data_IF_607303158309
#
_entry.id   IF_607303158309
#
_cell.length_a   1.000
_cell.length_b   1.000
_cell.length_c   1.000
_cell.angle_alpha   90.00
_cell.angle_beta   90.00
_cell.angle_gamma   90.00
#
_symmetry.space_group_name_H-M   'P 1'
#
loop_
_entity.id
_entity.type
_entity.pdbx_description
1 polymer ?
#
# COMPACT_ATOMS: atom_id res chain seq x y z
N UNK A 1 9.78 -6.44 9.78
CA UNK A 1 10.43 -4.96 9.73
C UNK A 1 11.65 -5.21 8.99
N UNK A 2 11.88 -4.79 7.45
CA UNK A 2 13.72 -4.94 7.14
C UNK A 2 14.64 -3.79 7.89
N UNK A 3 15.38 -4.77 8.60
CA UNK A 3 16.74 -4.40 9.42
C UNK A 3 17.19 -2.77 8.52
N UNK A 4 16.80 -2.76 7.43
CA UNK A 4 17.53 -1.85 6.10
C UNK A 4 16.85 -0.18 6.51
N UNK A 5 15.34 -0.97 6.35
CA UNK A 5 14.52 0.65 6.51
C UNK A 5 14.89 1.46 7.26
N UNK A 6 14.50 2.70 6.29
CA UNK A 6 14.73 3.75 7.61
C UNK A 6 13.81 4.00 9.16
N UNK A 7 12.56 3.43 8.88
CA UNK A 7 11.64 3.07 10.33
C UNK A 7 12.67 2.39 11.29
N UNK A 8 13.33 1.29 11.15
CA UNK A 8 14.24 0.25 11.87
C UNK A 8 15.06 0.83 12.07
N UNK A 9 15.97 1.86 11.51
CA UNK A 9 17.01 2.70 12.12
C UNK A 9 16.47 4.18 13.21
N UNK A 10 15.29 4.06 12.71
CA UNK A 10 14.87 5.41 13.88
C UNK A 10 13.83 4.68 15.28
N UNK A 11 13.61 3.35 15.46
CA UNK A 11 12.87 2.76 16.19
C UNK A 11 14.12 2.25 17.05
N UNK A 12 15.28 1.87 16.63
CA UNK A 12 16.53 1.36 17.71
C UNK A 12 17.14 2.25 18.10
N UNK A 13 17.16 3.50 17.80
CA UNK A 13 18.23 4.77 18.49
C UNK A 13 17.75 4.75 19.83
N UNK A 14 18.63 4.01 20.57
CA UNK A 14 18.36 4.39 22.26
C UNK A 14 18.31 5.36 22.63
N UNK A 15 18.63 6.56 21.70
CA UNK A 15 18.85 8.11 22.55
C UNK A 15 17.62 8.74 22.55
N UNK A 16 16.90 8.07 21.98
CA UNK A 16 15.22 9.00 21.96
C UNK A 16 14.32 8.11 22.41
N UNK A 17 13.64 8.51 23.46
CA UNK A 17 12.35 7.98 24.09
C UNK A 17 11.62 7.27 23.12
N UNK A 18 10.95 5.94 23.55
CA UNK A 18 10.06 5.10 22.64
C UNK A 18 8.85 6.18 21.94
N UNK A 19 7.95 7.01 22.82
CA UNK A 19 7.01 7.39 22.46
C UNK A 19 7.25 8.67 20.86
N UNK A 20 8.22 9.20 21.18
CA UNK A 20 9.05 9.78 20.59
C UNK A 20 9.42 9.41 19.25
N UNK A 21 10.13 7.96 18.68
CA UNK A 21 10.42 7.23 17.86
C UNK A 21 8.84 6.77 17.32
N UNK A 22 8.03 6.60 17.54
CA UNK A 22 6.65 6.03 17.20
C UNK A 22 6.15 7.01 16.33
N UNK A 23 6.28 8.62 17.11
CA UNK A 23 5.49 9.67 16.65
C UNK A 23 6.55 10.04 15.07
N UNK A 24 7.98 10.07 15.46
CA UNK A 24 8.88 10.19 14.34
C UNK A 24 8.60 9.16 13.09
N UNK A 25 7.99 8.22 13.57
CA UNK A 25 7.71 7.26 12.35
C UNK A 25 6.47 7.40 11.49
N UNK A 26 5.07 8.05 12.51
CA UNK A 26 3.92 8.44 11.72
C UNK A 26 4.06 9.41 11.35
N UNK A 27 5.15 10.21 11.72
CA UNK A 27 4.94 12.04 10.85
C UNK A 27 5.52 11.45 9.91
N UNK A 28 6.57 11.11 9.36
CA UNK A 28 7.16 10.71 8.20
C UNK A 28 6.62 10.06 7.45
N UNK A 29 6.18 8.95 7.94
CA UNK A 29 4.72 8.11 6.63
C UNK A 29 3.84 9.34 6.16
N UNK A 30 3.44 10.14 7.01
CA UNK A 30 2.34 11.40 6.52
C UNK A 30 3.23 12.28 5.87
N UNK A 31 4.11 12.92 6.08
CA UNK A 31 5.21 13.51 5.50
C UNK A 31 5.35 13.32 3.79
N UNK A 32 5.85 12.21 3.82
CA UNK A 32 6.16 11.38 2.80
C UNK A 32 5.31 10.20 2.00
N UNK A 33 4.21 9.85 2.42
CA UNK A 33 3.43 9.44 1.75
C UNK A 33 3.70 7.67 0.91
N UNK A 34 4.99 7.38 1.43
CA UNK A 34 5.62 6.52 0.47
C UNK A 34 6.27 7.02 -1.22
N UNK A 35 6.14 8.13 -1.49
CA UNK A 35 6.47 8.81 -2.89
C UNK A 35 7.83 8.31 -3.17
N UNK A 36 8.27 7.94 -2.46
CA UNK A 36 10.38 7.04 -2.60
C UNK A 36 9.45 5.58 -3.30
N UNK A 37 8.25 4.96 -3.33
CA UNK A 37 8.53 3.84 -3.17
C UNK A 37 7.64 3.31 -4.45
N UNK A 38 6.46 4.30 -5.16
CA UNK A 38 5.59 4.25 -6.21
C UNK A 38 6.14 4.65 -7.73
N UNK A 39 5.95 3.53 -8.78
CA UNK A 39 6.19 4.00 -9.95
C UNK A 39 5.09 5.32 -10.64
N UNK A 40 5.73 5.86 -12.09
CA UNK A 40 5.19 6.95 -11.97
C UNK A 40 3.68 7.22 -12.81
N UNK A 41 2.73 6.34 -13.06
CA UNK A 41 1.37 6.49 -12.74
C UNK A 41 1.05 6.58 -11.92
N UNK A 42 1.13 5.55 -10.32
CA UNK A 42 0.56 5.83 -9.56
C UNK A 42 1.64 7.36 -8.92
N UNK A 43 2.43 7.60 -8.78
CA UNK A 43 3.13 9.22 -8.76
C UNK A 43 1.87 9.82 -9.09
N UNK A 44 1.87 10.37 -10.55
CA UNK A 44 1.19 11.22 -10.84
C UNK A 44 -0.18 11.09 -11.01
N UNK A 45 -0.86 9.54 -10.49
CA UNK A 45 -2.58 9.46 -10.59
C UNK A 45 -2.03 10.17 -8.59
N UNK A 46 -1.30 10.22 -7.64
CA UNK A 46 -1.68 10.66 -6.36
C UNK A 46 -1.48 12.15 -6.57
N UNK A 47 -0.07 12.87 -6.72
CA UNK A 47 -0.15 14.37 -7.40
C UNK A 47 -1.36 14.60 -7.71
N UNK A 48 -2.17 13.91 -8.88
CA UNK A 48 -3.35 14.90 -9.61
C UNK A 48 -4.69 14.92 -8.23
N UNK A 49 -5.17 13.46 -7.46
CA UNK A 49 -5.72 13.59 -6.34
C UNK A 49 -5.87 14.54 -5.32
N UNK A 50 -4.19 14.61 -5.13
CA UNK A 50 -4.51 15.85 -3.79
C UNK A 50 -4.32 17.08 -4.30
N UNK A 51 -4.01 17.95 -5.87
CA UNK A 51 -4.88 18.93 -6.60
C UNK A 51 -6.11 19.23 -6.51
N UNK A 52 -7.15 17.62 -6.44
CA UNK A 52 -8.31 17.47 -6.52
C UNK A 52 -8.92 17.86 -5.29
N UNK A 53 -8.37 17.04 -4.20
CA UNK A 53 -8.52 17.59 -2.95
C UNK A 53 -8.29 18.72 -2.08
N UNK A 54 -7.29 19.29 -2.90
CA UNK A 54 -6.82 20.85 -2.46
C UNK A 54 -7.66 22.36 -2.87
N UNK A 55 -8.43 21.55 -4.03
CA UNK A 55 -9.09 22.62 -5.15
C UNK A 55 -10.27 22.37 -4.18
N UNK A 56 -10.80 21.35 -4.17
CA UNK A 56 -12.35 21.28 -3.40
C UNK A 56 -12.14 21.71 -1.73
N UNK A 57 -11.48 21.36 -1.12
CA UNK A 57 -11.25 22.17 0.27
C UNK A 57 -11.15 23.45 0.54
N UNK A 58 -10.24 23.52 -0.40
CA UNK A 58 -10.06 25.25 -0.18
C UNK A 58 -11.23 26.39 -0.78
N UNK A 59 -11.71 25.30 -1.90
CA UNK A 59 -12.95 26.09 -2.03
C UNK A 59 -14.56 26.52 -1.36
N UNK A 60 -14.09 25.46 -0.48
CA UNK A 60 -15.41 25.20 0.50
C UNK A 60 -14.74 25.80 1.67
N UNK A 61 -13.40 26.13 2.14
CA UNK A 61 -13.04 27.04 3.19
C UNK A 61 -13.18 28.45 2.62
N UNK A 62 -12.74 28.90 1.34
CA UNK A 62 -13.17 30.04 1.16
C UNK A 62 -14.53 30.64 1.06
N UNK A 63 -15.34 29.72 0.34
CA UNK A 63 -16.87 29.84 0.05
C UNK A 63 -17.58 29.92 0.80
N UNK A 64 -17.77 28.82 1.88
CA UNK A 64 -18.48 28.57 2.95
C UNK A 64 -18.38 28.73 4.18
N UNK A 65 -16.92 28.98 4.90
CA UNK A 65 -16.42 29.90 6.08
C UNK A 65 -15.71 31.43 5.53
N UNK A 66 -15.52 31.33 4.63
CA UNK A 66 -15.29 32.52 4.04
C UNK A 66 -13.74 33.06 5.28
N UNK A 67 -13.12 32.16 4.65
CA UNK A 67 -11.46 32.16 5.48
C UNK A 67 -10.68 33.01 4.66
N UNK A 68 -9.51 33.99 5.27
CA UNK A 68 -8.96 34.41 4.47
C UNK A 68 -8.08 33.53 3.30
N UNK A 69 -7.24 34.13 2.25
CA UNK A 69 -6.92 33.47 1.50
C UNK A 69 -5.29 32.70 1.87
N UNK A 70 -4.51 33.05 2.61
CA UNK A 70 -4.02 32.77 3.71
C UNK A 70 -4.11 31.19 3.97
N UNK A 71 -4.85 31.74 5.41
CA UNK A 71 -5.34 30.59 5.82
C UNK A 71 -5.86 29.41 5.02
N UNK A 72 -6.85 29.48 4.04
CA UNK A 72 -7.76 28.78 3.24
C UNK A 72 -6.73 28.00 2.12
N UNK A 73 -5.47 28.40 1.83
CA UNK A 73 -4.27 27.86 1.37
C UNK A 73 -3.79 26.44 2.21
N UNK A 74 -3.01 27.16 3.09
CA UNK A 74 -2.52 26.43 4.37
C UNK A 74 -3.74 25.50 5.10
N UNK A 75 -5.01 25.70 5.09
CA UNK A 75 -5.59 24.76 5.93
C UNK A 75 -6.10 23.62 4.91
N UNK A 76 -6.04 24.00 3.35
CA UNK A 76 -6.78 23.44 2.67
C UNK A 76 -5.84 22.28 2.10
N UNK A 77 -4.21 22.75 1.70
CA UNK A 77 -3.24 22.19 1.97
C UNK A 77 -3.10 20.90 3.01
N UNK A 78 -3.20 21.15 4.24
CA UNK A 78 -3.24 20.48 5.28
C UNK A 78 -4.24 19.25 5.52
N UNK A 79 -4.97 19.64 4.91
CA UNK A 79 -6.65 18.41 5.30
C UNK A 79 -6.61 17.69 3.96
N UNK A 80 -5.95 18.76 3.29
CA UNK A 80 -5.98 17.27 1.51
C UNK A 80 -5.36 16.42 1.69
N UNK A 81 -4.04 16.89 1.90
CA UNK A 81 -2.78 15.97 2.33
C UNK A 81 -3.11 14.67 3.07
N UNK A 82 -3.66 15.64 4.26
CA UNK A 82 -4.18 14.51 5.17
C UNK A 82 -5.50 13.24 4.86
N UNK A 83 -6.36 13.71 4.10
CA UNK A 83 -7.27 13.01 3.41
C UNK A 83 -6.54 12.16 1.98
N UNK A 84 -5.24 12.75 1.53
CA UNK A 84 -4.61 11.70 0.52
C UNK A 84 -3.82 10.64 1.57
N UNK A 85 -3.26 11.14 2.25
CA UNK A 85 -2.81 9.70 3.28
C UNK A 85 -3.56 9.06 3.59
N UNK A 86 -4.61 9.16 4.13
CA UNK A 86 -5.58 8.24 4.92
C UNK A 86 -6.10 7.25 3.96
N UNK A 87 -7.05 8.20 2.52
CA UNK A 87 -7.46 7.36 1.59
C UNK A 87 -6.15 6.33 0.91
N UNK A 88 -4.66 6.85 1.00
CA UNK A 88 -3.94 6.05 -0.12
C UNK A 88 -3.51 5.11 1.13
N UNK A 89 -4.03 4.50 2.24
CA UNK A 89 -4.12 3.29 2.96
C UNK A 89 -2.78 3.77 3.86
N UNK A 90 -1.94 4.67 3.99
CA UNK A 90 -0.23 5.18 4.19
C UNK A 90 -0.69 4.83 5.88
N UNK A 91 -1.81 4.95 6.36
CA UNK A 91 -1.94 4.90 7.74
C UNK A 91 -1.84 4.18 8.44
N UNK A 92 -2.71 2.88 8.38
CA UNK A 92 -2.51 1.97 9.39
C UNK A 92 -1.01 0.91 9.26
N UNK A 93 -0.62 1.40 7.53
CA UNK A 93 0.83 0.46 7.31
C UNK A 93 1.97 1.39 8.87
N UNK A 94 1.80 3.14 8.84
CA UNK A 94 2.28 3.43 9.92
C UNK A 94 2.52 3.16 11.20
N UNK A 95 1.02 2.97 11.31
CA UNK A 95 0.59 2.27 13.04
C UNK A 95 0.97 0.61 13.31
N UNK A 96 1.48 -0.16 11.78
CA UNK A 96 1.97 -1.21 12.40
C UNK A 96 3.62 -1.10 12.22
N UNK A 97 4.47 -0.54 11.53
CA UNK A 97 5.33 0.05 12.15
C UNK A 97 5.65 0.71 12.87
N UNK A 98 4.71 1.02 14.02
CA UNK A 98 5.02 1.84 15.11
C UNK A 98 4.57 0.62 16.00
N UNK A 99 4.30 -0.42 16.06
CA UNK A 99 4.03 -1.13 16.85
C UNK A 99 2.69 -1.32 17.60
N UNK A 100 1.72 -0.63 17.24
CA UNK A 100 0.37 0.02 17.41
C UNK A 100 -0.77 -0.44 16.64
N UNK A 101 -0.85 -1.96 15.84
CA UNK A 101 -1.71 -2.29 14.90
C UNK A 101 -1.38 -3.78 14.94
N UNK A 102 -2.52 -4.82 15.33
CA UNK A 102 -2.65 -5.59 15.09
C UNK A 102 -3.93 -6.54 14.08
N UNK A 103 -3.38 -7.94 13.92
CA UNK A 103 -3.90 -8.04 12.87
C UNK A 103 -3.75 -9.82 13.07
N UNK A 104 -5.28 -10.67 13.44
CA UNK A 104 -5.60 -11.57 13.73
C UNK A 104 -5.14 -12.32 12.02
N UNK A 105 -4.82 -13.84 12.28
CA UNK A 105 -4.64 -14.49 10.36
C UNK A 105 -5.44 -14.86 9.71
N UNK A 106 -6.84 -15.27 10.52
CA UNK A 106 -8.24 -15.44 9.72
C UNK A 106 -8.48 -14.06 9.44
N UNK A 107 -8.07 -12.57 9.85
CA UNK A 107 -8.62 -11.60 9.22
C UNK A 107 -7.63 -11.19 8.34
N UNK A 108 -6.36 -11.36 8.27
CA UNK A 108 -5.22 -11.39 7.23
C UNK A 108 -5.91 -12.66 6.16
N UNK A 109 -5.73 -13.45 6.22
CA UNK A 109 -6.58 -14.25 5.18
C UNK A 109 -7.79 -14.58 4.15
N UNK A 110 -8.62 -13.95 5.02
CA UNK A 110 -10.02 -13.26 4.37
C UNK A 110 -9.64 -12.14 3.76
N UNK A 111 -8.81 -11.40 4.17
CA UNK A 111 -8.32 -10.06 3.25
C UNK A 111 -8.05 -10.66 2.31
N UNK A 112 -6.66 -11.27 1.90
CA UNK A 112 -5.84 -11.69 0.91
C UNK A 112 -6.82 -12.54 -0.08
N UNK A 113 -7.73 -13.51 0.36
CA UNK A 113 -8.76 -13.88 -0.60
C UNK A 113 -9.70 -13.18 -1.13
N UNK A 114 -10.15 -12.02 -0.48
CA UNK A 114 -10.85 -11.31 -1.38
C UNK A 114 -10.53 -9.73 -2.26
N UNK A 115 -9.07 -9.94 -1.78
CA UNK A 115 -7.83 -9.17 -2.84
C UNK A 115 -8.12 -10.02 -3.97
N UNK A 116 -7.58 -11.49 -3.98
CA UNK A 116 -7.38 -11.99 -4.79
C UNK A 116 -8.67 -11.76 -6.26
N UNK A 117 -9.54 -12.42 -5.63
CA UNK A 117 -10.91 -12.30 -6.37
C UNK A 117 -10.69 -10.82 -6.89
N UNK A 118 -11.00 -9.69 -6.46
CA UNK A 118 -11.37 -8.28 -6.83
C UNK A 118 -9.60 -7.91 -7.94
N UNK A 119 -8.64 -8.40 -7.83
CA UNK A 119 -7.49 -8.34 -8.75
C UNK A 119 -7.56 -9.01 -10.07
N UNK A 120 -8.57 -10.70 -9.59
CA UNK A 120 -8.86 -11.28 -10.89
C UNK A 120 -9.73 -10.53 -11.57
N UNK A 121 -10.78 -9.94 -11.09
CA UNK A 121 -11.75 -9.61 -11.96
C UNK A 121 -11.42 -8.41 -12.85
N UNK A 122 -10.18 -7.58 -12.64
CA UNK A 122 -9.98 -6.30 -13.13
C UNK A 122 -9.62 -6.44 -14.52
N UNK A 123 -9.71 -5.77 -15.82
CA UNK A 123 -9.43 -5.94 -16.66
C UNK A 123 -8.56 -5.16 -17.30
N UNK A 124 -7.51 -4.22 -16.30
CA UNK A 124 -6.62 -3.39 -16.44
C UNK A 124 -5.27 -3.66 -15.80
N UNK A 125 -5.54 -5.13 -14.84
CA UNK A 125 -4.31 -5.47 -14.75
C UNK A 125 -3.44 -6.96 -15.36
N UNK A 126 -2.49 -6.83 -15.78
CA UNK A 126 -1.83 -7.88 -16.29
C UNK A 126 -1.39 -8.97 -15.29
N UNK A 127 -0.75 -8.97 -14.04
CA UNK A 127 -0.36 -9.56 -13.54
C UNK A 127 -0.42 -9.04 -11.97
N UNK A 128 -0.41 -10.23 -10.94
CA UNK A 128 -0.20 -9.82 -9.44
C UNK A 128 0.93 -10.89 -8.59
N UNK A 129 1.07 -10.13 -7.86
CA UNK A 129 2.05 -11.19 -6.56
C UNK A 129 1.96 -10.54 -5.22
N UNK A 130 1.83 -11.96 -4.00
CA UNK A 130 2.39 -11.03 -2.77
C UNK A 130 3.50 -11.27 -2.85
N UNK A 131 4.30 -10.81 -1.37
CA UNK A 131 6.03 -10.72 -1.32
C UNK A 131 5.48 -10.90 0.04
N UNK A 132 6.87 -10.64 0.63
CA UNK A 132 7.01 -10.01 2.22
C UNK A 132 7.09 -11.35 3.50
N UNK A 133 6.05 -11.35 4.10
CA UNK A 133 6.74 -12.32 5.83
C UNK A 133 5.29 -13.46 5.18
N UNK A 134 4.26 -13.19 4.35
CA UNK A 134 3.58 -14.54 3.72
C UNK A 134 4.71 -15.78 3.28
N UNK A 135 4.93 -14.65 2.21
CA UNK A 135 6.18 -15.71 1.04
C UNK A 135 6.90 -16.57 1.76
N UNK A 136 7.72 -15.78 3.08
CA UNK A 136 8.21 -16.97 3.90
C UNK A 136 7.95 -17.67 4.93
N UNK A 137 6.27 -18.28 4.76
CA UNK A 137 6.01 -18.51 5.87
C UNK A 137 6.20 -18.39 7.50
N UNK A 138 6.16 -16.37 7.35
CA UNK A 138 6.40 -16.06 8.62
C UNK A 138 5.16 -15.35 9.19
N UNK A 139 4.27 -15.42 8.58
CA UNK A 139 2.85 -14.97 9.09
C UNK A 139 3.00 -14.46 10.62
N UNK A 140 3.08 -13.13 11.16
CA UNK A 140 2.81 -13.01 12.65
C UNK A 140 1.42 -11.64 12.75
N UNK A 141 1.10 -11.20 13.93
CA UNK A 141 -0.18 -10.52 14.26
C UNK A 141 0.43 -9.31 13.91
N UNK A 142 1.98 -8.91 13.64
CA UNK A 142 2.48 -7.53 13.04
C UNK A 142 2.37 -7.75 11.76
N UNK A 143 2.35 -8.47 11.23
CA UNK A 143 2.38 -8.70 9.32
C UNK A 143 1.40 -7.87 8.42
N UNK A 144 2.00 -6.81 7.26
CA UNK A 144 1.44 -6.45 6.24
C UNK A 144 0.87 -7.10 4.89
N UNK A 145 0.04 -6.94 4.21
CA UNK A 145 0.00 -7.32 3.17
C UNK A 145 0.71 -6.76 1.80
N UNK A 146 2.08 -7.45 1.77
CA UNK A 146 2.73 -6.57 0.68
C UNK A 146 2.27 -7.12 -0.62
N UNK A 147 1.47 -6.11 -1.45
CA UNK A 147 1.03 -6.86 -2.81
C UNK A 147 1.41 -5.61 -4.09
N UNK A 148 2.02 -6.73 -5.53
CA UNK A 148 2.58 -5.70 -5.88
C UNK A 148 1.48 -6.07 -7.39
N UNK A 149 1.66 -5.10 -7.93
CA UNK A 149 0.50 -5.32 -9.41
C UNK A 149 1.23 -4.94 -10.45
N UNK A 150 1.16 -5.70 -11.70
CA UNK A 150 1.54 -5.06 -13.22
C UNK A 150 0.36 -4.89 -13.65
N UNK A 151 0.01 -3.09 -14.35
CA UNK A 151 -0.73 -2.82 -14.95
C UNK A 151 -0.67 -3.17 -16.79
N UNK A 152 -1.69 -3.41 -17.64
CA UNK A 152 -1.42 -3.42 -18.78
C UNK A 152 -0.86 -2.06 -19.58
N UNK A 153 -0.39 -1.96 -20.46
CA UNK A 153 -0.35 -0.82 -21.30
C UNK A 153 -1.56 0.19 -21.09
N UNK A 154 -1.06 1.73 -21.57
CA UNK A 154 -2.14 2.40 -22.13
C UNK A 154 -3.10 3.29 -20.40
N UNK A 155 -3.16 4.60 -21.23
CA UNK A 155 -3.44 5.88 -20.05
C UNK A 155 -4.56 4.95 -19.18
N UNK A 156 -5.75 4.89 -19.95
CA UNK A 156 -6.86 4.02 -19.19
C UNK A 156 -7.09 3.07 -18.57
N UNK A 157 -6.08 2.24 -18.69
CA UNK A 157 -5.66 1.32 -17.69
C UNK A 157 -4.92 1.61 -16.56
N UNK A 158 -3.93 2.15 -16.95
CA UNK A 158 -3.21 3.44 -16.12
C UNK A 158 -4.32 3.79 -14.71
N UNK A 159 -5.45 4.53 -15.22
CA UNK A 159 -6.11 5.04 -14.54
C UNK A 159 -7.37 4.27 -14.03
N UNK A 160 -7.83 2.97 -14.42
CA UNK A 160 -8.56 1.99 -14.07
C UNK A 160 -7.64 1.22 -13.18
N UNK A 161 -6.76 0.85 -12.92
CA UNK A 161 -5.57 0.56 -11.57
C UNK A 161 -5.41 1.24 -10.87
N UNK A 162 -5.02 2.72 -11.08
CA UNK A 162 -4.84 3.25 -9.73
C UNK A 162 -5.94 3.57 -8.88
N UNK A 163 -7.51 4.20 -9.26
CA UNK A 163 -8.99 3.40 -8.83
C UNK A 163 -9.12 2.69 -8.52
N UNK A 164 -8.72 1.41 -8.58
CA UNK A 164 -8.63 0.00 -7.99
C UNK A 164 -7.99 0.21 -6.88
N UNK A 165 -6.53 1.30 -6.88
CA UNK A 165 -5.67 0.65 -5.56
C UNK A 165 -6.11 2.17 -4.68
N UNK A 166 -6.96 2.41 -4.77
CA UNK A 166 -7.91 4.14 -4.18
C UNK A 166 -8.72 3.42 -3.61
N UNK A 167 -9.34 2.17 -4.06
CA UNK A 167 -10.57 1.66 -3.29
C UNK A 167 -10.11 0.83 -2.90
N UNK A 168 -9.13 -0.08 -2.80
CA UNK A 168 -8.84 -1.27 -2.08
C UNK A 168 -7.63 -0.47 -0.59
N UNK A 169 -6.78 0.42 -0.76
CA UNK A 169 -6.57 0.97 0.03
C UNK A 169 -7.54 2.07 0.89
N UNK A 170 -8.67 2.35 0.63
CA UNK A 170 -9.91 2.80 1.36
C UNK A 170 -10.50 1.51 2.07
N UNK A 171 -10.94 0.64 1.30
CA UNK A 171 -11.45 -0.95 2.09
C UNK A 171 -10.74 -1.39 2.95
N UNK A 172 -8.79 -1.36 2.89
CA UNK A 172 -8.40 -1.08 4.41
C UNK A 172 -8.11 -0.91 5.12
N UNK A 173 -8.28 0.97 4.98
CA UNK A 173 -8.93 1.94 6.27
C UNK A 173 -10.40 1.63 6.65
N UNK A 174 -11.01 1.24 6.05
CA UNK A 174 -12.33 1.08 7.24
C UNK A 174 -12.17 -0.20 7.45
N UNK A 175 -10.94 -1.08 7.25
CA UNK A 175 -11.12 -2.62 8.00
C UNK A 175 -9.77 -2.32 8.96
N UNK A 176 -9.15 -1.93 8.94
CA UNK A 176 -8.33 -1.28 10.16
C UNK A 176 -6.60 -2.19 9.51
N UNK A 177 -6.42 -2.42 8.23
CA UNK A 177 -5.68 -3.35 7.65
C UNK A 177 -5.25 -2.92 7.24
N UNK A 178 -2.96 -3.13 7.37
CA UNK A 178 -2.21 -2.45 6.74
C UNK A 178 -2.05 -3.27 5.63
N UNK A 179 -2.31 -2.71 4.36
CA UNK A 179 -2.72 -2.87 3.39
C UNK A 179 -1.11 -2.34 2.23
N UNK A 180 0.06 -2.67 2.20
CA UNK A 180 1.33 -2.22 1.11
C UNK A 180 1.07 -2.76 -0.31
N UNK A 181 -0.04 -1.93 -1.36
CA UNK A 181 -0.24 -2.63 -2.25
C UNK A 181 0.56 -1.18 -3.38
N UNK A 182 0.95 -1.90 -4.41
CA UNK A 182 1.85 -0.87 -5.22
C UNK A 182 1.75 -1.20 -7.01
N UNK A 183 1.51 -0.12 -7.25
CA UNK A 183 1.29 -0.60 -9.41
C UNK A 183 2.71 -0.31 -10.06
N UNK A 184 3.23 -1.47 -10.85
CA UNK A 184 4.12 -1.02 -11.47
C UNK A 184 4.10 -0.87 -13.01
N UNK A 185 4.51 -0.12 -13.79
CA UNK A 185 4.06 0.03 -15.01
C UNK A 185 4.96 -0.83 -16.03
N UNK A 186 6.09 -1.26 -15.63
CA UNK A 186 6.90 -2.60 -16.07
C UNK A 186 7.64 -3.58 -15.18
N UNK A 187 7.64 -4.71 -16.14
CA UNK A 187 8.32 -6.03 -15.06
C UNK A 187 9.79 -5.57 -14.65
N UNK A 188 10.47 -4.63 -15.25
CA UNK A 188 11.90 -4.29 -14.62
C UNK A 188 11.82 -3.62 -12.94
N UNK A 189 10.83 -2.71 -12.80
CA UNK A 189 10.35 -2.44 -11.82
C UNK A 189 10.34 -3.61 -10.43
N UNK A 190 9.99 -4.55 -10.94
CA UNK A 190 9.73 -5.84 -9.64
C UNK A 190 10.87 -6.24 -9.69
N UNK A 191 11.45 -6.63 -11.03
CA UNK A 191 13.40 -7.23 -10.63
C UNK A 191 14.28 -6.30 -9.68
N UNK A 192 13.84 -5.16 -10.05
CA UNK A 192 14.42 -3.78 -8.74
C UNK A 192 14.08 -4.56 -7.28
N UNK A 193 12.68 -4.17 -7.10
CA UNK A 193 12.27 -4.30 -5.49
C UNK A 193 11.93 -5.73 -5.27
N UNK A 194 11.90 -6.55 -6.12
CA UNK A 194 11.16 -8.20 -5.20
C UNK A 194 13.03 -8.54 -5.58
N UNK A 195 13.63 -8.68 -4.79
CA UNK A 195 15.21 -9.17 -4.81
C UNK A 195 15.16 -10.12 -3.79
N UNK A 196 15.37 -11.72 -4.17
CA UNK A 196 15.45 -12.76 -3.27
C UNK A 196 13.88 -13.37 -2.44
N UNK A 197 12.96 -12.64 -2.93
CA UNK A 197 11.50 -13.08 -2.28
C UNK A 197 11.44 -14.25 -3.20
N UNK A 198 10.53 -15.58 -2.51
CA UNK A 198 9.69 -16.35 -3.61
C UNK A 198 8.03 -15.84 -4.03
N UNK A 199 8.09 -15.04 -4.96
CA UNK A 199 6.63 -14.80 -4.78
C UNK A 199 5.01 -15.06 -4.61
N UNK A 200 4.46 -15.07 -3.90
CA UNK A 200 3.31 -15.85 -4.23
C UNK A 200 2.20 -14.94 -5.49
N UNK A 201 1.96 -15.74 -5.99
CA UNK A 201 0.97 -15.53 -7.47
C UNK A 201 -0.26 -15.45 -7.44
N UNK A 202 -1.08 -14.56 -7.11
CA UNK A 202 -2.08 -13.61 -7.44
C UNK A 202 -3.00 -13.76 -8.41
N UNK A 203 -2.12 -13.06 -9.38
CA UNK A 203 -2.95 -13.37 -10.94
C UNK A 203 -1.77 -13.46 -11.89
N UNK A 204 -1.91 -14.33 -12.88
CA UNK A 204 -0.60 -14.25 -14.01
C UNK A 204 -1.56 -15.26 -15.12
N UNK A 205 -2.19 -14.80 -15.75
CA UNK A 205 -3.10 -15.09 -16.66
C UNK A 205 -1.78 -15.33 -18.15
N UNK A 206 -0.76 -14.91 -18.62
CA UNK A 206 -0.02 -14.81 -19.37
C UNK A 206 0.99 -15.31 -19.41
N UNK A 207 1.08 -15.98 -17.83
CA UNK A 207 2.74 -16.46 -17.41
C UNK A 207 3.84 -15.19 -17.07
N UNK A 208 3.51 -14.45 -16.84
CA UNK A 208 4.71 -13.27 -17.44
C UNK A 208 5.55 -13.06 -15.92
N UNK A 209 4.76 -13.29 -14.75
CA UNK A 209 5.38 -13.49 -13.06
C UNK A 209 6.39 -15.18 -13.29
N UNK A 210 5.53 -16.01 -13.75
CA UNK A 210 6.22 -17.21 -13.52
C UNK A 210 7.70 -17.73 -14.27
N UNK A 211 7.45 -17.03 -15.34
CA UNK A 211 8.95 -16.67 -16.83
C UNK A 211 9.76 -15.76 -15.95
N UNK A 212 9.40 -14.64 -15.37
CA UNK A 212 10.61 -14.16 -14.29
C UNK A 212 11.08 -14.50 -13.53
N UNK A 213 9.98 -15.18 -12.31
CA UNK A 213 10.89 -16.11 -10.83
C UNK A 213 11.04 -17.51 -11.46
N UNK A 214 12.28 -17.68 -11.05
CA UNK A 214 12.50 -19.51 -10.92
C UNK A 214 11.81 -20.45 -9.75
N UNK A 215 11.07 -19.79 -9.04
CA UNK A 215 10.31 -20.85 -8.07
C UNK A 215 8.74 -19.35 -7.76
N UNK A 216 7.89 -19.23 -7.65
CA UNK A 216 6.38 -19.29 -7.36
C UNK A 216 6.02 -20.13 -6.48
N UNK A 217 5.12 -19.84 -5.79
CA UNK A 217 3.98 -20.38 -4.90
C UNK A 217 3.00 -19.96 -5.66
N UNK A 218 1.49 -20.73 -5.83
CA UNK A 218 -0.03 -20.06 -5.91
C UNK A 218 -0.56 -19.96 -4.85
N UNK A 219 -1.28 -18.63 -4.78
CA UNK A 219 -1.85 -18.35 -3.52
C UNK A 219 -2.78 -19.76 -3.36
N UNK A 220 -3.67 -20.45 -3.85
CA UNK A 220 -4.34 -21.53 -3.19
C UNK A 220 -3.42 -22.32 -2.78
N UNK A 221 -2.61 -22.60 -2.94
CA UNK A 221 -1.49 -23.97 -2.35
C UNK A 221 -0.82 -23.28 -1.16
N UNK A 222 -0.64 -21.91 -0.93
CA UNK A 222 -0.90 -21.70 0.75
C UNK A 222 -2.05 -21.71 1.48
N UNK A 223 -2.92 -21.47 1.06
CA UNK A 223 -4.38 -21.73 2.19
C UNK A 223 -4.66 -22.73 2.23
N UNK A 224 -4.48 -24.17 1.27
CA UNK A 224 -4.45 -25.16 1.45
C UNK A 224 -3.72 -26.02 2.41
N UNK A 225 -2.91 -25.44 2.77
CA UNK A 225 -2.06 -26.15 3.79
C UNK A 225 -2.49 -25.87 5.49
N UNK A 226 -3.15 -24.85 5.72
CA UNK A 226 -3.67 -24.78 6.96
C UNK A 226 -4.95 -25.10 6.95
N UNK A 227 -5.33 -25.89 6.52
CA UNK A 227 -6.70 -26.91 7.06
C UNK A 227 -6.08 -28.32 7.52
N UNK A 228 -4.92 -29.04 7.45
CA UNK A 228 -5.04 -29.92 8.02
C UNK A 228 -3.60 -30.03 8.87
N UNK A 229 -3.82 -28.62 10.11
CA UNK A 229 -2.77 -28.90 11.23
C UNK A 229 -3.57 -28.30 12.59
N UNK A 230 -3.97 -28.70 13.42
CA UNK A 230 -4.99 -28.49 14.76
C UNK A 230 -6.22 -27.78 14.10
#
# INVERSE_FOLDING_TARGET
MDESSVYFKILHKETIPSPIRKLIVIGSSWAFQSIFHVDRTELLFKLVLELLFLGVVSYTLSTVLQLHMGWTILLGFLIAHTMNYLFNGQFFVALKNAGLSHVSHTKFKNFALQLEQRVCSQDSILAGMMIGSISRGKLTATSDLDVRILRKRGIVNGLKVSVFLLLEHSRALASAFPLDIYVADNVEWFRKKVKNDVPIILYDPENILSTEYIRTTRFSDVLGKDGEGT
#
